data_IF_557934247380
#
_entry.id   IF_557934247380
#
_cell.length_a   1.000
_cell.length_b   1.000
_cell.length_c   1.000
_cell.angle_alpha   90.00
_cell.angle_beta   90.00
_cell.angle_gamma   90.00
#
_symmetry.space_group_name_H-M   'P 1'
#
loop_
_entity.id
_entity.type
_entity.pdbx_description
1 polymer ?
#
# COMPACT_ATOMS: atom_id res chain seq x y z
N UNK A 1 -1.21 13.55 -21.03
CA UNK A 1 -0.33 14.57 -20.59
C UNK A 1 -0.12 16.14 -20.50
N UNK A 2 -0.58 16.22 -19.48
CA UNK A 2 -1.26 17.47 -19.15
C UNK A 2 0.19 18.41 -18.41
N UNK A 3 0.61 19.18 -19.39
CA UNK A 3 1.85 20.40 -18.70
C UNK A 3 1.39 21.47 -18.25
N UNK A 4 2.12 21.42 -16.69
CA UNK A 4 2.17 21.95 -16.07
C UNK A 4 2.57 23.18 -16.22
N UNK A 5 2.05 24.29 -16.33
CA UNK A 5 2.16 25.98 -17.23
C UNK A 5 2.39 26.44 -15.53
N UNK A 6 3.66 26.70 -15.34
CA UNK A 6 3.89 28.37 -14.54
C UNK A 6 3.58 29.44 -14.65
N UNK A 7 2.38 30.01 -15.08
CA UNK A 7 1.86 31.25 -15.13
C UNK A 7 2.19 32.46 -14.14
N UNK A 8 3.06 33.15 -14.50
CA UNK A 8 3.55 34.27 -13.52
C UNK A 8 3.27 35.55 -13.78
N UNK A 9 2.18 36.61 -13.48
CA UNK A 9 1.61 37.63 -14.03
C UNK A 9 1.41 38.80 -12.61
N UNK A 10 1.87 40.04 -13.01
CA UNK A 10 2.79 40.73 -11.74
C UNK A 10 1.78 42.25 -12.24
N UNK A 11 1.13 43.03 -11.55
CA UNK A 11 0.20 44.29 -11.81
C UNK A 11 0.24 45.09 -11.00
N UNK A 12 0.74 46.43 -10.81
CA UNK A 12 1.64 47.35 -9.87
C UNK A 12 -0.08 48.26 -9.68
N UNK A 13 -1.56 47.85 -10.39
CA UNK A 13 -2.41 48.75 -10.53
C UNK A 13 -3.78 47.62 -10.35
N UNK A 14 -4.98 47.62 -9.65
CA UNK A 14 -6.33 47.11 -9.33
C UNK A 14 -6.33 46.48 -10.37
N UNK A 15 -5.83 45.11 -11.21
CA UNK A 15 -6.11 44.24 -11.93
C UNK A 15 -7.28 43.01 -12.00
N UNK A 16 -7.74 42.83 -12.26
CA UNK A 16 -8.80 41.58 -12.87
C UNK A 16 -7.70 40.17 -13.47
N UNK A 17 -7.72 39.38 -13.36
CA UNK A 17 -7.24 38.17 -13.56
C UNK A 17 -8.31 37.32 -13.77
N UNK A 18 -8.31 36.61 -15.15
CA UNK A 18 -9.38 35.64 -15.46
C UNK A 18 -8.38 34.18 -16.07
N UNK A 19 -8.90 33.50 -15.37
CA UNK A 19 -8.02 31.93 -16.35
C UNK A 19 -9.13 31.19 -16.56
N UNK A 20 -9.03 30.39 -17.47
CA UNK A 20 -9.50 28.99 -18.04
C UNK A 20 -9.31 27.64 -18.68
N UNK A 21 -9.04 26.62 -18.43
CA UNK A 21 -8.64 25.66 -18.32
C UNK A 21 -9.13 24.12 -17.37
N UNK A 22 -8.63 23.63 -18.14
CA UNK A 22 -8.91 21.81 -17.63
C UNK A 22 -7.97 22.05 -16.52
N UNK A 23 -8.35 21.53 -15.16
CA UNK A 23 -8.12 21.19 -14.04
C UNK A 23 -8.15 19.51 -13.55
N UNK A 24 -7.13 19.14 -13.41
CA UNK A 24 -7.23 17.84 -12.86
C UNK A 24 -7.08 17.44 -11.69
N UNK A 25 -8.29 17.08 -10.86
CA UNK A 25 -8.64 17.23 -9.30
C UNK A 25 -7.83 17.91 -8.59
N UNK A 26 -6.85 18.53 -8.45
CA UNK A 26 -6.90 20.11 -7.62
C UNK A 26 -6.77 21.16 -8.59
N UNK A 27 -6.75 21.99 -8.08
CA UNK A 27 -6.53 24.05 -8.41
C UNK A 27 -6.06 24.39 -7.57
N UNK A 28 -4.22 24.31 -7.77
CA UNK A 28 -3.62 25.15 -6.73
C UNK A 28 -3.38 26.69 -6.96
N UNK A 29 -3.50 27.47 -6.29
CA UNK A 29 -3.16 28.69 -6.47
C UNK A 29 -2.09 29.38 -5.28
N UNK A 30 -1.32 29.97 -6.08
CA UNK A 30 -0.32 30.28 -4.85
C UNK A 30 -0.13 32.26 -5.01
N UNK A 31 -0.45 32.77 -3.87
CA UNK A 31 -0.63 33.75 -3.77
C UNK A 31 0.55 34.43 -2.75
N UNK A 32 1.19 35.77 -3.56
CA UNK A 32 1.86 36.33 -2.25
C UNK A 32 1.44 36.94 -1.32
N UNK A 33 1.44 37.26 -0.48
CA UNK A 33 1.37 38.11 0.81
C UNK A 33 2.78 38.96 1.35
N UNK A 34 2.14 40.31 1.73
CA UNK A 34 2.89 40.81 2.32
C UNK A 34 2.42 42.25 2.82
N UNK A 35 2.87 43.29 3.66
CA UNK A 35 2.91 43.97 4.44
C UNK A 35 1.71 45.36 3.67
N UNK A 36 2.30 45.67 2.69
CA UNK A 36 2.11 46.27 1.03
C UNK A 36 1.01 45.61 0.63
N UNK A 37 0.59 44.74 0.78
CA UNK A 37 -0.44 43.48 0.01
C UNK A 37 -1.94 43.87 0.96
N UNK A 38 -3.14 44.26 0.21
CA UNK A 38 -4.62 44.05 0.07
C UNK A 38 -5.11 43.11 -0.05
N UNK A 39 -6.74 43.23 0.23
CA UNK A 39 -7.66 42.27 0.08
C UNK A 39 -7.80 41.91 -1.73
N UNK A 40 -7.67 40.37 -1.94
CA UNK A 40 -8.07 40.10 -3.11
C UNK A 40 -9.05 39.01 -3.31
N UNK A 41 -10.15 39.26 -4.62
CA UNK A 41 -11.38 38.25 -4.37
C UNK A 41 -11.32 37.14 -5.06
N UNK A 42 -11.23 36.35 -4.75
CA UNK A 42 -11.34 35.01 -5.77
C UNK A 42 -12.66 34.61 -5.94
N UNK A 43 -12.76 34.22 -7.35
CA UNK A 43 -14.35 33.61 -7.94
C UNK A 43 -13.59 32.43 -8.50
N UNK A 44 -13.96 31.12 -7.75
CA UNK A 44 -14.09 29.84 -8.62
C UNK A 44 -15.32 29.20 -8.99
N UNK A 45 -14.96 28.88 -10.05
CA UNK A 45 -16.52 28.27 -10.12
C UNK A 45 -17.65 28.71 -9.90
N UNK A 46 -18.11 30.54 -9.84
CA UNK A 46 -19.22 31.21 -9.40
C UNK A 46 -19.46 31.48 -7.80
N UNK A 47 -18.45 30.90 -6.99
CA UNK A 47 -18.22 31.26 -5.65
C UNK A 47 -17.06 32.29 -5.51
N UNK A 48 -17.49 33.23 -4.64
CA UNK A 48 -16.87 33.95 -4.65
C UNK A 48 -16.08 34.60 -3.24
N UNK A 49 -15.02 34.23 -2.89
CA UNK A 49 -14.11 34.34 -1.52
C UNK A 49 -13.22 35.18 -1.34
N UNK A 50 -13.10 36.40 -0.30
CA UNK A 50 -12.45 37.35 -0.18
C UNK A 50 -11.16 37.16 0.72
N UNK A 51 -10.03 37.39 0.28
CA UNK A 51 -8.84 36.53 0.55
C UNK A 51 -8.04 37.95 1.37
N UNK A 52 -7.57 38.34 2.44
CA UNK A 52 -6.55 38.97 2.88
C UNK A 52 -5.42 38.46 2.69
N UNK A 53 -4.80 39.12 1.97
CA UNK A 53 -3.26 39.07 1.72
C UNK A 53 -2.32 39.98 2.48
N UNK A 54 -2.86 40.57 3.43
CA UNK A 54 -1.71 41.40 4.39
C UNK A 54 -1.19 40.27 5.55
N UNK A 55 0.38 40.41 5.47
CA UNK A 55 1.10 39.54 6.07
C UNK A 55 2.34 40.70 6.71
N UNK A 56 2.67 40.55 8.07
CA UNK A 56 3.75 41.64 8.25
C UNK A 56 5.18 40.96 8.00
N UNK A 57 5.51 39.89 7.18
CA UNK A 57 6.60 39.28 6.47
C UNK A 57 6.13 38.88 5.27
N UNK A 58 6.87 39.12 4.06
CA UNK A 58 6.55 39.02 2.94
C UNK A 58 6.63 36.67 2.83
N UNK A 59 5.24 36.68 2.56
CA UNK A 59 5.56 34.77 2.72
C UNK A 59 4.59 34.49 1.03
N UNK A 60 4.29 33.19 1.00
CA UNK A 60 3.21 32.87 0.46
C UNK A 60 1.82 31.67 0.49
N UNK A 61 0.91 32.12 0.28
CA UNK A 61 -0.58 31.39 0.89
C UNK A 61 -0.63 30.37 -0.47
N UNK A 62 -1.15 29.17 -0.03
CA UNK A 62 -1.52 28.47 -0.58
C UNK A 62 -2.76 27.71 -0.38
N UNK A 63 -3.66 27.90 -1.56
CA UNK A 63 -5.15 27.87 -1.51
C UNK A 63 -4.51 26.34 -2.67
N UNK A 64 -5.52 25.14 -1.77
CA UNK A 64 -5.62 24.22 -2.75
C UNK A 64 -7.39 23.45 -2.75
N UNK A 65 -7.90 23.97 -4.35
CA UNK A 65 -9.36 23.57 -4.18
C UNK A 65 -9.56 22.21 -4.81
N UNK A 66 -10.27 21.00 -4.37
CA UNK A 66 -10.45 19.91 -5.15
C UNK A 66 -11.34 20.45 -5.99
N UNK A 67 -11.15 19.80 -6.82
CA UNK A 67 -12.02 19.67 -8.56
C UNK A 67 -12.37 18.48 -8.71
N UNK A 68 -13.55 18.17 -8.01
CA UNK A 68 -13.33 16.46 -8.11
C UNK A 68 -14.16 16.30 -9.88
N UNK A 69 -13.63 14.96 -10.23
CA UNK A 69 -13.64 14.58 -11.48
C UNK A 69 -15.58 14.66 -11.72
N UNK A 70 -15.80 14.96 -13.09
CA UNK A 70 -17.36 14.84 -13.47
C UNK A 70 -17.83 13.06 -12.80
N UNK A 71 -19.18 13.41 -12.67
CA UNK A 71 -19.58 11.27 -12.21
C UNK A 71 -19.37 10.49 -12.94
N UNK A 72 -19.79 10.89 -14.01
CA UNK A 72 -19.50 10.41 -15.37
C UNK A 72 -18.32 9.56 -15.67
N UNK A 73 -16.98 10.76 -15.54
CA UNK A 73 -15.52 9.84 -15.76
C UNK A 73 -15.38 9.09 -14.61
N UNK A 74 -15.71 9.33 -13.63
CA UNK A 74 -15.53 8.37 -12.36
C UNK A 74 -16.68 7.14 -12.85
N UNK A 75 -17.73 7.08 -12.95
CA UNK A 75 -18.37 5.88 -13.48
C UNK A 75 -17.46 5.12 -14.80
N UNK A 76 -17.18 5.71 -15.82
CA UNK A 76 -16.44 5.56 -16.89
C UNK A 76 -15.02 4.54 -16.45
N UNK A 77 -14.37 5.11 -15.47
CA UNK A 77 -13.44 4.73 -14.70
C UNK A 77 -13.50 3.27 -14.14
N UNK A 78 -14.28 3.66 -13.12
CA UNK A 78 -14.63 2.52 -12.24
C UNK A 78 -15.42 1.00 -12.74
N UNK A 79 -16.24 1.45 -14.47
CA UNK A 79 -16.44 0.80 -14.91
C UNK A 79 -15.75 -0.16 -16.15
N UNK A 80 -14.22 0.39 -16.55
CA UNK A 80 -13.03 0.19 -17.21
C UNK A 80 -12.18 -0.83 -16.32
N UNK A 81 -12.47 -0.07 -14.64
CA UNK A 81 -11.17 -1.46 -14.00
C UNK A 81 -12.09 -2.56 -13.91
N UNK A 82 -13.33 -2.74 -13.78
CA UNK A 82 -14.34 -4.13 -13.55
C UNK A 82 -14.28 -4.54 -14.66
N UNK A 83 -14.68 -3.93 -15.98
CA UNK A 83 -14.66 -4.94 -16.93
C UNK A 83 -13.20 -5.59 -17.40
N UNK A 84 -12.17 -4.56 -17.39
CA UNK A 84 -10.75 -5.24 -17.58
C UNK A 84 -10.44 -6.76 -16.65
N UNK A 85 -10.45 -6.30 -15.40
CA UNK A 85 -10.75 -7.36 -14.26
C UNK A 85 -11.01 -8.17 -14.93
N UNK A 86 -12.22 -8.30 -15.21
CA UNK A 86 -13.43 -9.23 -15.00
C UNK A 86 -13.04 -10.08 -16.66
N UNK A 87 -12.20 -9.39 -17.93
CA UNK A 87 -11.93 -10.29 -18.77
C UNK A 87 -10.49 -10.78 -18.86
N UNK A 88 -9.28 -10.44 -17.67
CA UNK A 88 -8.53 -10.85 -17.35
C UNK A 88 -8.41 -11.69 -16.36
N UNK A 89 -9.39 -12.19 -15.36
CA UNK A 89 -10.47 -13.06 -14.38
C UNK A 89 -10.45 -14.40 -15.69
N UNK A 90 -11.40 -14.20 -16.56
CA UNK A 90 -11.61 -14.70 -17.96
C UNK A 90 -10.53 -15.32 -18.53
N UNK A 91 -9.91 -15.08 -19.00
CA UNK A 91 -8.71 -15.25 -19.48
C UNK A 91 -7.45 -16.34 -18.55
N UNK A 92 -7.70 -15.82 -17.41
CA UNK A 92 -7.23 -16.55 -17.04
C UNK A 92 -8.14 -18.17 -16.41
N UNK A 93 -9.46 -18.01 -16.42
CA UNK A 93 -9.98 -19.18 -16.07
C UNK A 93 -9.66 -20.42 -17.50
N UNK A 94 -9.74 -19.48 -18.81
CA UNK A 94 -9.59 -19.84 -20.00
C UNK A 94 -8.66 -20.96 -20.24
N UNK A 95 -6.92 -20.16 -19.97
CA UNK A 95 -5.67 -20.59 -19.75
C UNK A 95 -5.91 -21.71 -18.97
N UNK A 96 -6.21 -21.89 -17.89
CA UNK A 96 -6.35 -22.81 -16.82
C UNK A 96 -7.34 -24.31 -17.45
N UNK A 97 -8.37 -24.00 -17.90
CA UNK A 97 -8.64 -25.47 -18.77
C UNK A 97 -7.94 -25.70 -19.59
N UNK A 98 -7.02 -25.30 -20.34
CA UNK A 98 -5.60 -25.76 -20.72
C UNK A 98 -4.87 -26.61 -20.42
N UNK A 99 -4.61 -26.15 -18.78
CA UNK A 99 -3.39 -27.19 -18.10
C UNK A 99 -4.50 -28.47 -17.56
N UNK A 100 -5.02 -29.22 -18.29
CA UNK A 100 -5.57 -30.54 -16.88
C UNK A 100 -4.70 -31.00 -16.19
N UNK A 101 -5.20 -30.61 -14.82
CA UNK A 101 -4.52 -31.28 -13.84
C UNK A 101 -4.43 -32.95 -14.11
N UNK A 102 -3.57 -33.38 -15.01
CA UNK A 102 -3.24 -35.03 -15.14
C UNK A 102 -2.75 -35.17 -13.67
N UNK A 103 -3.48 -36.17 -12.64
CA UNK A 103 -3.60 -36.71 -11.54
C UNK A 103 -2.63 -37.86 -11.82
N UNK A 104 -0.91 -37.16 -12.47
CA UNK A 104 -0.17 -38.29 -12.85
C UNK A 104 0.10 -38.48 -11.08
N UNK A 105 0.13 -40.10 -10.82
CA UNK A 105 0.51 -40.97 -9.56
C UNK A 105 1.61 -41.31 -9.60
N UNK A 106 2.68 -40.28 -9.96
CA UNK A 106 4.14 -40.11 -10.10
C UNK A 106 4.22 -40.27 -8.25
N UNK A 107 4.56 -41.14 -7.54
CA UNK A 107 5.07 -41.34 -6.20
C UNK A 107 5.86 -40.10 -5.63
N UNK A 108 5.50 -39.13 -4.99
CA UNK A 108 6.39 -38.00 -4.48
C UNK A 108 7.10 -38.14 -4.39
N UNK A 109 8.39 -37.94 -5.24
CA UNK A 109 10.04 -37.93 -4.27
C UNK A 109 9.82 -37.14 -2.58
N UNK A 110 10.32 -37.59 -1.94
CA UNK A 110 9.90 -36.91 -0.44
C UNK A 110 10.80 -35.81 -0.88
N UNK A 111 10.66 -34.83 -1.03
CA UNK A 111 11.02 -33.40 -1.47
C UNK A 111 10.70 -32.95 -0.11
N UNK A 112 12.18 -32.43 0.42
CA UNK A 112 12.12 -32.04 2.25
C UNK A 112 11.30 -30.64 2.14
N UNK A 113 10.32 -30.86 2.15
CA UNK A 113 8.77 -29.27 1.89
C UNK A 113 9.91 -28.18 2.22
N UNK A 114 10.39 -28.27 3.91
CA UNK A 114 11.21 -27.02 4.14
C UNK A 114 12.27 -26.37 2.90
N UNK A 115 12.82 -26.95 2.36
CA UNK A 115 13.59 -26.68 1.24
C UNK A 115 12.53 -25.18 0.43
N UNK A 116 11.28 -25.09 0.08
CA UNK A 116 10.49 -23.79 -0.30
C UNK A 116 10.36 -23.08 0.49
N UNK A 117 10.87 -23.19 2.06
CA UNK A 117 11.27 -21.77 2.71
C UNK A 117 11.95 -21.10 2.08
N UNK A 118 13.50 -21.50 2.15
CA UNK A 118 14.74 -20.93 1.76
C UNK A 118 14.77 -19.86 0.67
N UNK A 119 14.12 -19.64 -0.49
CA UNK A 119 14.23 -18.32 -1.20
C UNK A 119 12.66 -17.73 -0.71
N UNK A 120 11.92 -18.11 0.00
CA UNK A 120 10.79 -16.97 0.27
C UNK A 120 12.10 -16.25 1.82
N UNK A 121 12.44 -16.69 2.78
CA UNK A 121 13.37 -16.37 4.00
C UNK A 121 14.75 -15.56 3.71
N UNK A 122 15.10 -15.63 2.16
CA UNK A 122 15.82 -14.97 1.62
C UNK A 122 15.76 -13.52 0.80
N UNK A 123 15.13 -13.71 0.02
CA UNK A 123 14.17 -12.74 -0.25
C UNK A 123 13.81 -11.65 0.39
N UNK A 124 12.91 -12.08 1.21
CA UNK A 124 11.79 -11.28 2.29
C UNK A 124 12.80 -11.08 3.54
N UNK A 125 14.23 -11.51 3.68
CA UNK A 125 14.79 -11.47 4.74
C UNK A 125 16.28 -10.13 4.12
N UNK A 126 15.79 -9.97 2.88
CA UNK A 126 17.01 -9.26 2.28
C UNK A 126 16.32 -7.44 2.40
N UNK A 127 14.87 -8.23 1.69
CA UNK A 127 13.64 -6.82 1.88
C UNK A 127 13.52 -6.18 3.15
N UNK A 128 13.38 -7.44 4.05
CA UNK A 128 13.24 -6.74 5.70
C UNK A 128 14.68 -6.03 5.75
N UNK A 129 15.81 -6.17 5.61
CA UNK A 129 17.28 -5.71 6.27
C UNK A 129 17.27 -4.34 5.31
N UNK A 130 16.67 -4.17 4.57
CA UNK A 130 16.55 -2.56 3.69
C UNK A 130 15.28 -1.76 4.85
N UNK A 131 14.67 -2.24 5.38
CA UNK A 131 13.80 -1.38 5.99
C UNK A 131 14.08 -1.43 7.55
N UNK A 132 14.98 -2.08 8.11
CA UNK A 132 15.12 -2.17 9.42
C UNK A 132 15.13 -0.99 10.28
N UNK A 133 14.49 -0.89 11.48
CA UNK A 133 14.06 -2.46 11.98
C UNK A 133 13.10 -3.11 12.05
N UNK A 134 12.23 -2.53 11.14
CA UNK A 134 10.75 -2.83 10.59
C UNK A 134 10.36 -1.43 10.05
N UNK A 135 9.17 -1.70 8.47
CA UNK A 135 8.41 -1.23 8.52
C UNK A 135 6.93 -0.91 9.45
N UNK A 136 6.92 0.49 9.35
CA UNK A 136 5.83 0.98 10.32
C UNK A 136 4.56 1.81 9.72
N UNK A 137 3.47 1.56 9.83
CA UNK A 137 2.44 2.90 9.49
C UNK A 137 2.03 3.66 10.99
N UNK A 138 1.26 4.90 10.82
CA UNK A 138 0.87 5.47 12.17
C UNK A 138 0.32 4.20 13.01
N UNK A 139 -0.45 3.34 12.87
CA UNK A 139 -1.32 2.28 13.55
C UNK A 139 -0.39 1.30 13.99
N UNK A 140 1.09 0.93 13.56
CA UNK A 140 2.02 0.04 14.19
C UNK A 140 2.50 0.43 15.09
N UNK A 141 2.95 2.49 14.77
CA UNK A 141 3.59 3.17 16.08
C UNK A 141 2.66 3.25 17.32
N UNK A 142 1.57 2.89 16.92
CA UNK A 142 0.34 3.14 18.38
C UNK A 142 0.32 1.81 19.07
N UNK A 143 0.08 0.48 17.78
CA UNK A 143 0.22 -0.41 18.29
C UNK A 143 1.55 -0.85 19.27
N UNK A 144 2.54 -0.36 18.88
CA UNK A 144 4.04 -1.26 19.69
C UNK A 144 4.02 -0.16 20.60
N UNK A 145 3.93 0.73 20.55
CA UNK A 145 3.57 1.42 22.46
C UNK A 145 2.55 0.88 22.93
N UNK A 146 1.61 0.44 22.26
CA UNK A 146 1.01 -0.28 23.60
C UNK A 146 1.35 -1.66 23.55
N UNK A 147 2.33 -2.58 22.92
CA UNK A 147 3.17 -3.27 23.14
C UNK A 147 3.93 -3.45 24.91
N UNK A 148 4.81 -1.89 24.46
CA UNK A 148 5.83 -1.27 25.20
C UNK A 148 5.18 -1.23 26.76
N UNK A 149 3.81 -0.39 26.68
CA UNK A 149 3.19 -0.23 27.76
C UNK A 149 2.51 -0.55 28.45
N UNK A 150 2.30 -1.49 27.78
CA UNK A 150 1.23 -2.95 28.22
C UNK A 150 -0.61 -2.14 28.52
N UNK A 151 -0.57 -0.38 28.19
CA UNK A 151 -1.85 0.44 28.27
C UNK A 151 -2.43 0.08 27.05
N UNK A 152 -3.57 -0.60 27.08
CA UNK A 152 -3.94 -0.95 25.80
C UNK A 152 -5.34 0.10 25.31
N UNK A 153 -5.74 0.34 24.29
CA UNK A 153 -6.91 0.80 24.06
C UNK A 153 -7.95 0.26 23.37
N UNK A 154 -9.37 0.80 23.20
CA UNK A 154 -10.29 -0.12 22.29
C UNK A 154 -9.85 0.23 21.38
N UNK A 155 -9.11 1.25 20.19
CA UNK A 155 -8.99 0.89 19.24
C UNK A 155 -8.65 0.09 18.07
N UNK A 156 -7.87 -1.15 19.06
CA UNK A 156 -7.19 -2.04 18.51
C UNK A 156 -7.66 -2.89 18.97
N UNK A 157 -7.84 -4.45 18.35
CA UNK A 157 -7.37 -6.30 19.11
C UNK A 157 -6.14 -5.77 19.89
N UNK A 158 -6.23 -5.98 21.50
CA UNK A 158 -4.91 -5.94 22.61
C UNK A 158 -3.70 -7.22 21.98
N UNK A 159 -4.72 -8.38 21.34
CA UNK A 159 -3.77 -9.58 21.18
C UNK A 159 -2.95 -9.32 20.35
N UNK A 160 -3.22 -8.52 19.10
CA UNK A 160 -1.67 -8.41 18.33
C UNK A 160 -0.33 -7.22 19.45
N UNK A 161 -0.67 -6.59 19.99
CA UNK A 161 0.10 -5.51 21.18
C UNK A 161 0.91 -6.82 21.77
N UNK A 162 0.14 -7.63 22.60
CA UNK A 162 0.14 -8.24 23.41
C UNK A 162 1.37 -9.98 22.73
N UNK A 163 0.99 -10.39 21.41
CA UNK A 163 1.96 -11.00 20.97
C UNK A 163 3.33 -10.09 20.13
N UNK A 164 3.57 -8.75 19.96
CA UNK A 164 4.68 -7.94 19.94
C UNK A 164 5.10 -8.38 21.11
N UNK A 165 5.08 -7.99 21.87
CA UNK A 165 5.30 -8.14 22.82
C UNK A 165 6.20 -9.13 23.65
N UNK A 166 5.66 -10.55 23.26
CA UNK A 166 5.93 -11.97 22.91
C UNK A 166 7.26 -11.86 22.45
N UNK A 167 6.61 -11.43 21.23
CA UNK A 167 7.90 -11.70 19.98
C UNK A 167 8.87 -10.62 20.01
N UNK A 168 9.07 -9.79 20.56
CA UNK A 168 9.72 -8.98 21.04
C UNK A 168 10.86 -9.47 21.91
N UNK A 169 10.65 -10.40 22.95
CA UNK A 169 11.41 -10.83 24.02
C UNK A 169 11.82 -9.61 25.08
N UNK A 170 10.77 -8.49 25.04
CA UNK A 170 11.25 -7.55 25.56
C UNK A 170 12.23 -6.65 25.50
N UNK A 171 12.51 -6.91 24.21
CA UNK A 171 13.61 -5.61 23.55
C UNK A 171 12.66 -4.46 23.21
N UNK A 172 13.38 -3.10 23.50
CA UNK A 172 12.89 -1.94 22.75
C UNK A 172 12.67 -1.92 21.21
N UNK A 173 13.27 -3.05 20.69
CA UNK A 173 13.41 -2.63 18.97
C UNK A 173 12.00 -3.93 18.20
N UNK A 174 11.31 -3.99 17.52
CA UNK A 174 10.65 -4.50 17.04
C UNK A 174 10.84 -5.18 15.92
N UNK A 175 12.75 -5.18 16.05
CA UNK A 175 13.18 -6.04 14.71
C UNK A 175 13.43 -7.39 14.26
N UNK A 176 12.57 -8.36 15.78
CA UNK A 176 12.44 -9.89 15.71
C UNK A 176 11.09 -9.74 15.19
N UNK A 177 10.14 -8.94 15.09
CA UNK A 177 8.52 -9.37 14.93
C UNK A 177 8.50 -9.71 13.07
N UNK A 178 8.76 -8.60 12.58
CA UNK A 178 9.24 -9.06 10.77
C UNK A 178 10.07 -10.67 10.88
N UNK A 179 10.80 -10.53 11.79
CA UNK A 179 11.49 -11.99 11.22
C UNK A 179 10.87 -13.34 11.61
N UNK A 180 9.77 -13.14 12.72
CA UNK A 180 8.98 -14.30 13.15
C UNK A 180 7.63 -14.26 12.04
N UNK A 181 7.45 -13.37 11.71
CA UNK A 181 6.37 -13.10 10.43
C UNK A 181 7.01 -13.59 9.28
N UNK A 182 8.40 -13.48 8.41
CA UNK A 182 8.92 -14.09 7.65
C UNK A 182 8.33 -15.37 7.50
N UNK A 183 8.98 -15.91 9.15
CA UNK A 183 9.46 -17.32 9.19
C UNK A 183 7.98 -18.10 8.98
N UNK A 184 6.59 -17.59 9.84
CA UNK A 184 6.14 -18.11 10.24
C UNK A 184 5.45 -18.22 8.72
N UNK A 185 5.14 -17.11 8.12
CA UNK A 185 4.64 -17.02 6.63
C UNK A 185 5.13 -18.58 5.79
N UNK A 186 6.28 -18.53 5.68
CA UNK A 186 7.14 -19.17 4.48
C UNK A 186 7.09 -20.47 4.94
N UNK A 187 6.68 -20.94 6.27
CA UNK A 187 6.49 -22.72 6.54
C UNK A 187 5.52 -22.60 6.21
N UNK A 188 3.67 -21.74 6.28
CA UNK A 188 2.49 -22.12 5.69
C UNK A 188 2.87 -22.34 4.38
N UNK A 189 3.62 -21.30 3.83
CA UNK A 189 3.18 -21.30 2.08
C UNK A 189 4.07 -22.52 2.01
N UNK A 190 5.25 -22.98 2.27
CA UNK A 190 5.81 -24.10 2.10
C UNK A 190 4.90 -25.46 2.10
N UNK A 191 4.10 -25.45 3.59
CA UNK A 191 2.97 -26.04 3.86
C UNK A 191 2.37 -26.56 2.80
N UNK A 192 1.57 -25.24 2.01
CA UNK A 192 0.45 -25.01 1.43
C UNK A 192 0.88 -25.53 -0.29
N UNK A 193 2.47 -25.61 -0.64
CA UNK A 193 2.90 -25.97 -1.74
C UNK A 193 3.48 -27.64 -1.61
N UNK A 194 3.56 -27.94 -0.42
CA UNK A 194 3.81 -29.30 -0.14
C UNK A 194 2.00 -30.14 -0.79
N UNK A 195 1.45 -29.49 0.21
CA UNK A 195 -0.05 -29.68 -0.26
C UNK A 195 -0.44 -30.07 -1.64
N UNK A 196 0.06 -29.01 -2.35
CA UNK A 196 -0.06 -29.36 -3.47
C UNK A 196 0.39 -30.67 -4.57
N UNK A 197 1.54 -30.68 -4.22
CA UNK A 197 2.50 -31.57 -4.37
C UNK A 197 1.76 -33.09 -4.33
N UNK A 198 1.29 -33.49 -2.96
CA UNK A 198 0.16 -34.54 -2.93
C UNK A 198 -0.72 -34.74 -3.55
N UNK A 199 -1.63 -33.70 -4.21
CA UNK A 199 -2.81 -33.63 -4.96
C UNK A 199 -2.54 -33.67 -6.06
N UNK A 200 -1.08 -33.91 -6.15
CA UNK A 200 -0.79 -34.35 -7.84
C UNK A 200 0.10 -32.92 -8.65
N UNK A 201 0.00 -31.88 -8.00
CA UNK A 201 0.60 -30.58 -9.22
C UNK A 201 1.98 -30.81 -9.30
N UNK A 202 2.51 -30.78 -10.53
CA UNK A 202 4.23 -31.14 -11.47
C UNK A 202 4.90 -30.13 -10.82
N UNK A 203 6.23 -30.44 -10.38
CA UNK A 203 7.21 -30.00 -9.37
C UNK A 203 7.63 -28.21 -9.92
N UNK A 204 7.13 -28.43 -11.28
CA UNK A 204 7.50 -27.15 -11.92
C UNK A 204 6.42 -26.09 -11.64
N UNK A 205 5.25 -26.27 -11.89
CA UNK A 205 4.33 -25.01 -10.79
C UNK A 205 4.31 -25.49 -9.60
N UNK A 206 4.98 -25.74 -8.89
CA UNK A 206 5.46 -25.96 -7.24
C UNK A 206 6.33 -25.08 -7.06
N UNK A 207 7.25 -25.06 -7.85
CA UNK A 207 8.75 -24.22 -7.77
C UNK A 207 8.50 -23.02 -8.42
N UNK A 208 7.37 -22.90 -9.60
CA UNK A 208 6.81 -21.64 -10.41
C UNK A 208 6.31 -20.15 -9.12
N UNK A 209 5.39 -21.50 -8.02
CA UNK A 209 4.78 -20.84 -7.07
C UNK A 209 5.59 -20.05 -6.22
N UNK A 210 6.64 -21.12 -5.77
CA UNK A 210 7.70 -20.53 -4.54
C UNK A 210 8.72 -19.03 -5.41
N UNK A 211 8.86 -19.11 -6.81
CA UNK A 211 9.35 -17.87 -7.32
C UNK A 211 7.97 -16.93 -6.92
N UNK A 212 7.17 -16.87 -7.15
CA UNK A 212 5.67 -16.09 -7.25
C UNK A 212 5.74 -15.56 -5.80
N UNK A 213 5.74 -15.98 -4.93
CA UNK A 213 5.61 -15.86 -3.34
C UNK A 213 7.01 -14.81 -2.89
N UNK A 214 8.12 -15.75 -3.19
CA UNK A 214 9.26 -15.01 -2.94
C UNK A 214 9.88 -13.78 -3.98
N UNK A 215 9.34 -13.32 -4.95
CA UNK A 215 10.07 -12.11 -5.72
C UNK A 215 8.82 -11.12 -5.47
N UNK A 216 7.53 -11.36 -5.51
CA UNK A 216 6.19 -10.72 -5.01
C UNK A 216 6.88 -9.35 -3.77
N UNK A 217 7.29 -8.45 -4.54
CA UNK A 217 7.47 -6.82 -3.61
C UNK A 217 5.96 -6.91 -2.78
N UNK A 218 5.14 -7.11 -3.17
CA UNK A 218 3.67 -7.00 -2.33
C UNK A 218 4.07 -8.13 -0.72
N UNK A 219 4.04 -9.43 -0.91
CA UNK A 219 4.36 -10.36 -0.42
C UNK A 219 5.64 -9.87 0.66
N UNK A 220 7.01 -9.60 0.40
CA UNK A 220 7.92 -8.74 1.01
C UNK A 220 7.75 -7.83 1.39
N UNK A 221 7.44 -6.75 1.32
CA UNK A 221 7.13 -5.69 1.90
C UNK A 221 5.96 -5.54 3.22
N UNK A 222 4.91 -6.40 2.61
CA UNK A 222 3.50 -6.56 3.56
C UNK A 222 4.29 -7.26 4.77
N UNK A 223 4.82 -8.39 5.14
CA UNK A 223 5.72 -9.33 6.03
C UNK A 223 6.70 -8.70 6.94
N UNK A 224 7.12 -7.35 6.13
CA UNK A 224 7.91 -6.86 6.53
C UNK A 224 7.73 -5.44 7.29
N UNK A 225 6.28 -5.28 7.78
CA UNK A 225 5.23 -4.25 7.88
C UNK A 225 4.76 -5.31 9.60
N UNK A 226 4.50 -3.84 10.43
CA UNK A 226 4.29 -4.63 11.96
C UNK A 226 2.50 -4.12 11.42
N UNK A 227 2.29 -5.04 10.62
CA UNK A 227 0.61 -5.03 10.64
C UNK A 227 -0.52 -6.15 11.22
N UNK A 228 -0.89 -5.83 11.87
CA UNK A 228 -2.14 -6.89 12.55
C UNK A 228 -3.07 -7.81 11.46
N UNK A 229 -3.27 -7.34 10.38
CA UNK A 229 -3.47 -7.89 9.27
C UNK A 229 -2.81 -9.10 8.27
N UNK A 230 -1.95 -8.99 8.38
CA UNK A 230 -0.36 -10.07 8.78
C UNK A 230 -0.89 -12.00 9.40
N UNK A 231 -1.06 -11.31 10.68
CA UNK A 231 -0.53 -12.31 11.59
C UNK A 231 -2.60 -13.15 11.60
N UNK A 232 -3.33 -11.87 11.10
CA UNK A 232 -4.78 -12.59 10.72
C UNK A 232 -4.77 -13.43 9.64
N UNK A 233 -4.14 -13.26 8.24
CA UNK A 233 -4.06 -13.60 7.39
C UNK A 233 -3.08 -15.27 7.03
N UNK A 234 -1.89 -15.34 8.09
CA UNK A 234 -1.21 -16.39 8.38
C UNK A 234 -2.18 -17.28 9.18
N UNK A 235 -3.44 -16.77 10.30
CA UNK A 235 -4.24 -17.43 10.71
C UNK A 235 -5.29 -18.73 9.92
N UNK A 236 -5.73 -17.61 8.92
CA UNK A 236 -6.65 -18.24 7.62
C UNK A 236 -5.87 -19.21 6.78
N UNK A 237 -4.64 -19.01 6.68
CA UNK A 237 -3.86 -19.75 5.66
C UNK A 237 -3.22 -20.91 6.80
N UNK A 238 -3.07 -21.11 7.78
CA UNK A 238 -3.02 -22.02 8.69
C UNK A 238 -4.40 -23.35 8.74
N UNK A 239 -5.43 -22.83 8.42
CA UNK A 239 -6.85 -23.29 8.99
C UNK A 239 -6.97 -24.39 7.88
#
# INVERSE_FOLDING_TARGET
MAVAGWHSLVSNAPASLSWNGAVFRELRITLRTGPDMGVAELTINGQSEQLDLFDPQPNEKYLVTSMPLPALNRILMTGAYWISFSFLFFILLTVLRFFPLKSTGIPAKRTPWLLYTLPMMLVWGIVWLTCYPALMSPDSVGQWHEALTGQFTDWHPAIYAILMKVFSFGMQTPCLIPLFQIGILAVLVARGIHFLGTIGVPAFVRWLTVALFSFSPVVALFQSTLWKDIPFGMSFLAL
#
